data_IF_753967467677
#
_entry.id   IF_753967467677
#
_cell.length_a   1.000
_cell.length_b   1.000
_cell.length_c   1.000
_cell.angle_alpha   90.00
_cell.angle_beta   90.00
_cell.angle_gamma   90.00
#
_symmetry.space_group_name_H-M   'P 1'
#
loop_
_entity.id
_entity.type
_entity.pdbx_description
1 polymer ?
#
# COMPACT_ATOMS: atom_id res chain seq x y z
N UNK A 1 -5.97 -16.98 -4.06
CA UNK A 1 -4.08 -16.89 -4.10
C UNK A 1 -3.61 -17.14 -3.00
N UNK A 2 -2.44 -17.81 -2.89
CA UNK A 2 -1.70 -18.49 -1.96
C UNK A 2 -0.50 -17.22 -1.65
N UNK A 3 -1.05 -16.41 -0.46
CA UNK A 3 0.20 -15.69 -0.51
C UNK A 3 1.24 -15.61 -0.06
N UNK A 4 2.24 -16.18 -0.69
CA UNK A 4 3.45 -16.51 -0.45
C UNK A 4 4.32 -15.85 0.63
N UNK A 5 4.38 -16.87 1.85
CA UNK A 5 4.95 -16.34 3.28
C UNK A 5 6.15 -16.94 3.71
N UNK A 6 7.17 -15.19 3.19
CA UNK A 6 8.40 -15.49 3.41
C UNK A 6 8.78 -15.68 4.90
N UNK A 7 10.08 -16.81 5.42
CA UNK A 7 10.22 -16.78 6.67
C UNK A 7 11.21 -15.64 7.31
N UNK A 8 11.50 -15.38 8.53
CA UNK A 8 12.60 -14.38 8.63
C UNK A 8 13.56 -14.98 8.21
N UNK A 9 13.85 -16.08 7.80
CA UNK A 9 15.51 -16.37 7.02
C UNK A 9 15.55 -16.12 5.45
N UNK A 10 14.85 -16.22 5.09
CA UNK A 10 14.38 -16.23 3.49
C UNK A 10 13.96 -14.51 3.09
N UNK A 11 13.69 -13.59 3.92
CA UNK A 11 13.91 -12.32 4.13
C UNK A 11 15.11 -11.40 4.87
N UNK A 12 16.12 -12.58 5.36
CA UNK A 12 17.53 -11.72 5.73
C UNK A 12 18.55 -12.53 4.57
N UNK A 13 18.27 -13.39 3.58
CA UNK A 13 18.93 -13.39 2.67
C UNK A 13 18.66 -12.84 1.22
N UNK A 14 17.81 -11.93 1.22
CA UNK A 14 16.74 -10.72 0.23
C UNK A 14 18.14 -10.24 -0.08
N UNK A 15 19.17 -10.27 -0.64
CA UNK A 15 20.63 -9.61 -0.66
C UNK A 15 20.06 -8.27 -1.56
N UNK A 16 19.89 -6.87 -0.93
CA UNK A 16 19.77 -5.45 -1.84
C UNK A 16 18.30 -5.29 -1.95
N UNK A 17 17.19 -6.10 -2.89
CA UNK A 17 15.86 -5.37 -2.40
C UNK A 17 14.87 -6.18 -1.98
N UNK A 18 13.87 -5.46 -1.18
CA UNK A 18 12.59 -6.55 -0.64
C UNK A 18 11.71 -6.75 -0.90
N UNK A 19 11.88 -6.27 -2.52
CA UNK A 19 11.04 -6.76 -3.06
C UNK A 19 11.55 -7.68 -4.69
N UNK A 20 11.08 -9.08 -5.03
CA UNK A 20 10.89 -10.07 -5.86
C UNK A 20 10.46 -9.37 -6.98
N UNK A 21 11.31 -8.43 -7.11
CA UNK A 21 11.11 -7.86 -8.83
C UNK A 21 10.74 -9.16 -10.17
N UNK A 22 11.61 -10.21 -10.21
CA UNK A 22 11.93 -11.08 -10.97
C UNK A 22 10.40 -11.80 -10.88
N UNK A 23 9.75 -11.79 -9.75
CA UNK A 23 8.52 -12.25 -8.96
C UNK A 23 7.19 -11.49 -9.99
N UNK A 24 7.50 -10.28 -9.67
CA UNK A 24 6.64 -9.28 -10.32
C UNK A 24 6.11 -9.08 -11.56
N UNK A 25 7.45 -9.07 -12.45
CA UNK A 25 7.16 -8.98 -13.75
C UNK A 25 6.78 -10.40 -14.38
N UNK A 26 6.46 -11.44 -13.82
CA UNK A 26 5.37 -12.45 -14.11
C UNK A 26 4.41 -12.77 -13.55
N UNK A 27 3.19 -11.32 -13.19
CA UNK A 27 2.55 -12.03 -12.77
C UNK A 27 1.59 -11.48 -13.53
N UNK A 28 0.05 -12.15 -13.67
CA UNK A 28 -0.59 -11.94 -14.59
C UNK A 28 -1.79 -11.04 -14.60
N UNK A 29 -2.31 -10.31 -15.12
CA UNK A 29 -3.23 -9.14 -15.11
C UNK A 29 -4.09 -9.18 -14.26
N UNK A 30 -4.62 -10.45 -13.92
CA UNK A 30 -5.86 -11.08 -13.54
C UNK A 30 -4.88 -11.22 -11.76
N UNK A 31 -4.10 -11.78 -11.47
CA UNK A 31 -3.17 -11.77 -10.31
C UNK A 31 -2.78 -10.24 -9.81
N UNK A 32 -2.36 -9.49 -11.17
CA UNK A 32 -2.56 -8.01 -10.05
C UNK A 32 -3.80 -7.54 -9.47
N UNK A 33 -4.70 -7.76 -10.50
CA UNK A 33 -6.38 -7.12 -10.18
C UNK A 33 -6.83 -7.94 -9.02
N UNK A 34 -6.62 -9.45 -8.69
CA UNK A 34 -6.94 -9.81 -7.15
C UNK A 34 -5.84 -9.77 -6.12
N UNK A 35 -4.78 -9.11 -6.59
CA UNK A 35 -3.83 -8.74 -5.20
C UNK A 35 -4.21 -7.15 -4.94
N UNK A 36 -4.83 -5.99 -6.07
CA UNK A 36 -5.06 -5.06 -5.91
C UNK A 36 -6.50 -4.90 -5.01
N UNK A 37 -7.81 -5.84 -5.61
CA UNK A 37 -8.55 -5.30 -5.05
C UNK A 37 -8.94 -6.31 -3.84
N UNK A 38 -7.59 -7.10 -3.08
CA UNK A 38 -7.52 -7.20 -1.60
C UNK A 38 -7.20 -6.51 -1.28
N UNK A 39 -6.18 -5.93 -1.07
CA UNK A 39 -5.67 -4.64 -0.43
C UNK A 39 -6.84 -4.07 0.71
N UNK A 40 -6.60 -4.02 1.80
CA UNK A 40 -7.16 -3.26 2.75
C UNK A 40 -7.45 -1.79 2.29
N UNK A 41 -5.91 -1.19 1.81
CA UNK A 41 -6.24 0.26 2.09
C UNK A 41 -6.02 0.73 0.08
N UNK A 42 -7.16 -0.80 -0.46
CA UNK A 42 -7.47 -0.33 -2.30
C UNK A 42 -8.83 0.55 -2.16
N UNK A 43 -9.81 0.38 -1.11
CA UNK A 43 -10.90 1.95 -0.89
C UNK A 43 -9.92 2.52 -0.58
N UNK A 44 -10.01 3.75 -1.73
CA UNK A 44 -9.50 5.38 -0.93
C UNK A 44 -10.44 5.70 -0.08
N UNK A 45 -9.70 6.75 0.89
CA UNK A 45 -10.67 6.64 1.92
C UNK A 45 -11.56 7.42 1.64
N UNK A 46 -12.80 8.17 2.09
CA UNK A 46 -13.54 8.71 1.99
C UNK A 46 -13.18 10.26 1.84
N UNK A 47 -13.46 11.07 1.11
CA UNK A 47 -13.89 12.64 1.25
C UNK A 47 -13.62 13.30 2.57
N UNK A 48 -15.17 12.45 3.47
CA UNK A 48 -15.34 12.70 4.46
C UNK A 48 -14.28 12.30 5.40
N UNK A 49 -13.64 10.90 5.51
CA UNK A 49 -12.65 10.99 6.65
C UNK A 49 -11.00 11.35 6.03
N UNK A 50 -10.84 11.70 4.73
CA UNK A 50 -9.86 12.31 4.35
C UNK A 50 -9.52 14.00 4.85
N UNK A 51 -10.43 14.30 4.80
CA UNK A 51 -11.00 15.70 5.52
C UNK A 51 -10.44 16.13 6.86
N UNK A 52 -10.54 14.94 7.29
CA UNK A 52 -9.76 14.61 8.95
C UNK A 52 -8.54 15.00 9.18
N UNK A 53 -7.75 14.82 7.91
CA UNK A 53 -6.31 14.66 8.37
C UNK A 53 -5.63 16.18 7.42
N UNK A 54 -6.27 16.89 7.90
CA UNK A 54 -6.14 18.28 7.61
C UNK A 54 -5.01 18.70 8.23
N UNK A 55 -3.77 19.26 7.36
CA UNK A 55 -2.47 19.98 7.86
C UNK A 55 -2.92 21.08 8.68
N UNK A 56 -2.24 21.71 9.67
CA UNK A 56 -2.37 22.68 10.37
C UNK A 56 -2.10 24.03 10.26
N UNK A 57 -1.37 23.96 8.63
CA UNK A 57 -1.91 25.20 7.91
C UNK A 57 -3.22 25.67 7.17
N UNK A 58 -3.60 24.50 6.94
CA UNK A 58 -5.20 24.27 6.30
C UNK A 58 -6.55 24.75 7.43
N UNK A 59 -5.82 24.21 8.49
CA UNK A 59 -6.76 24.70 9.75
C UNK A 59 -6.87 25.83 10.33
N UNK A 60 -5.63 26.64 10.63
CA UNK A 60 -5.56 27.66 10.44
C UNK A 60 -5.91 29.04 10.02
N UNK A 61 -6.27 28.85 8.56
CA UNK A 61 -6.81 29.46 7.72
C UNK A 61 -8.47 29.45 8.09
N UNK A 62 -8.99 28.44 8.47
CA UNK A 62 -10.40 28.31 8.78
C UNK A 62 -10.56 29.05 9.82
N UNK A 63 -9.95 29.24 11.13
CA UNK A 63 -9.80 29.85 11.92
C UNK A 63 -9.56 31.53 11.91
N UNK A 64 -9.27 32.02 11.11
CA UNK A 64 -8.58 33.49 10.71
C UNK A 64 -7.45 33.76 11.80
N UNK A 65 -7.22 32.91 12.13
CA UNK A 65 -5.52 32.53 12.78
C UNK A 65 -4.26 33.11 12.26
#
# INVERSE_FOLDING_TARGET
MTIEKYTKNDIKNFKGDKTDWKRVEKLSEKDIQQAASSDKDAPLISDYDANKFKSRRAMRHKLDL
#
